data_IF_299252327989
#
_entry.id   IF_299252327989
#
_cell.length_a   1.000
_cell.length_b   1.000
_cell.length_c   1.000
_cell.angle_alpha   90.00
_cell.angle_beta   90.00
_cell.angle_gamma   90.00
#
_symmetry.space_group_name_H-M   'P 1'
#
loop_
_entity.id
_entity.type
_entity.pdbx_description
1 polymer ?
#
# COMPACT_ATOMS: atom_id res chain seq x y z
N UNK A 1 4.98 15.68 -14.24
CA UNK A 1 5.76 14.53 -13.59
C UNK A 1 6.37 14.88 -12.15
N UNK A 2 6.01 13.38 -11.20
CA UNK A 2 6.77 13.85 -9.99
C UNK A 2 7.98 13.53 -9.52
N UNK A 3 8.60 14.29 -8.47
CA UNK A 3 10.42 13.53 -7.89
C UNK A 3 10.01 13.80 -6.62
N UNK A 4 10.68 12.50 -6.30
CA UNK A 4 10.67 12.13 -4.65
C UNK A 4 12.48 12.34 -4.17
N UNK A 5 12.55 13.20 -3.48
CA UNK A 5 14.16 13.03 -2.68
C UNK A 5 14.21 12.82 -1.90
N UNK A 6 14.97 11.88 -2.26
CA UNK A 6 15.83 11.31 -0.92
C UNK A 6 16.97 12.18 -0.43
N UNK A 7 16.87 12.14 1.37
CA UNK A 7 18.05 13.39 2.10
C UNK A 7 18.73 12.23 3.03
N UNK A 8 20.17 12.29 3.37
CA UNK A 8 21.25 11.83 3.54
C UNK A 8 20.87 11.31 5.03
N UNK A 9 20.48 11.56 5.61
CA UNK A 9 19.80 11.21 6.75
C UNK A 9 20.26 10.05 8.03
N UNK A 10 20.24 9.33 7.07
CA UNK A 10 20.53 7.26 7.95
C UNK A 10 21.20 6.64 7.00
N UNK A 11 22.11 5.60 7.29
CA UNK A 11 21.98 4.47 6.49
C UNK A 11 20.99 3.59 5.60
N UNK A 12 19.52 3.96 6.01
CA UNK A 12 18.96 2.80 5.47
C UNK A 12 18.26 3.60 3.76
N UNK A 13 18.22 4.82 4.00
CA UNK A 13 17.81 5.58 2.69
C UNK A 13 18.31 4.94 1.41
N UNK A 14 19.99 4.74 1.63
CA UNK A 14 20.59 4.31 0.14
C UNK A 14 20.64 3.13 -0.04
N UNK A 15 19.81 2.54 0.86
CA UNK A 15 19.30 0.72 1.02
C UNK A 15 18.10 0.91 0.26
N UNK A 16 17.09 2.03 0.80
CA UNK A 16 15.66 1.68 0.22
C UNK A 16 15.41 2.39 -1.04
N UNK A 17 16.73 3.06 -1.49
CA UNK A 17 16.32 3.97 -3.08
C UNK A 17 17.52 2.75 -4.08
N UNK A 18 18.08 2.04 -3.43
CA UNK A 18 18.56 0.58 -4.41
C UNK A 18 17.63 0.00 -4.88
N UNK A 19 17.15 -0.65 -3.91
CA UNK A 19 15.61 -1.46 -3.77
C UNK A 19 14.95 -0.81 -4.94
N UNK A 20 14.66 0.36 -4.45
CA UNK A 20 13.10 1.08 -5.66
C UNK A 20 13.75 1.08 -7.12
N UNK A 21 14.86 1.60 -7.61
CA UNK A 21 15.55 2.17 -8.43
C UNK A 21 15.56 0.43 -8.95
N UNK A 22 16.34 -0.40 -8.78
CA UNK A 22 16.36 -1.41 -9.08
C UNK A 22 15.33 -2.68 -9.60
N UNK A 23 14.04 -2.29 -8.61
CA UNK A 23 13.26 -3.55 -9.11
C UNK A 23 12.25 -2.60 -9.33
N UNK A 24 11.76 -1.11 -9.63
CA UNK A 24 10.64 -0.55 -10.56
C UNK A 24 11.07 -0.56 -11.79
N UNK A 25 12.49 -0.36 -12.20
CA UNK A 25 13.08 -0.19 -13.41
C UNK A 25 12.69 -0.90 -14.32
N UNK A 26 12.59 -2.25 -13.78
CA UNK A 26 12.48 -3.41 -14.63
C UNK A 26 10.91 -4.20 -14.69
N UNK A 27 9.98 -3.12 -13.77
CA UNK A 27 8.60 -3.44 -13.66
C UNK A 27 7.49 -2.51 -14.68
N UNK A 28 6.98 -3.52 -15.06
CA UNK A 28 6.15 -2.70 -16.46
C UNK A 28 4.76 -3.46 -16.34
N UNK A 29 3.68 -2.40 -15.99
CA UNK A 29 2.25 -3.20 -15.65
C UNK A 29 1.07 -1.76 -15.88
N UNK A 30 0.06 -1.73 -15.62
CA UNK A 30 -0.73 -0.46 -16.16
C UNK A 30 -0.89 -0.01 -14.40
N UNK A 31 -1.40 -0.57 -13.31
CA UNK A 31 -1.60 -0.59 -12.05
C UNK A 31 -0.33 0.10 -11.73
N UNK A 32 1.44 0.05 -11.55
CA UNK A 32 2.15 0.42 -11.22
C UNK A 32 2.09 1.80 -11.56
N UNK A 33 2.82 2.59 -10.46
CA UNK A 33 3.46 3.61 -11.03
C UNK A 33 4.77 4.19 -11.81
N UNK A 34 4.43 4.24 -12.78
CA UNK A 34 5.79 4.29 -14.26
C UNK A 34 6.79 5.06 -13.58
N UNK A 35 8.31 4.45 -13.52
CA UNK A 35 9.22 5.05 -13.24
C UNK A 35 9.91 5.72 -14.13
N UNK A 36 10.06 7.22 -14.57
CA UNK A 36 10.72 7.92 -15.64
C UNK A 36 11.92 7.49 -16.20
N UNK A 37 12.81 7.84 -14.69
CA UNK A 37 14.12 7.51 -14.08
C UNK A 37 14.61 8.49 -13.01
N UNK A 38 16.18 8.55 -12.59
CA UNK A 38 16.56 9.20 -11.58
C UNK A 38 17.84 9.46 -12.10
N UNK A 39 18.45 10.58 -10.87
CA UNK A 39 19.13 11.62 -11.00
C UNK A 39 19.74 11.04 -9.33
N UNK A 40 21.59 11.22 -9.65
CA UNK A 40 22.34 11.37 -8.39
C UNK A 40 23.09 12.26 -8.68
N UNK A 41 23.16 13.65 -8.14
CA UNK A 41 23.88 14.45 -8.43
C UNK A 41 23.84 15.33 -6.45
N UNK A 42 25.66 16.14 -6.89
CA UNK A 42 25.54 16.89 -5.58
C UNK A 42 25.64 16.34 -4.12
N UNK A 43 25.33 14.24 -4.19
CA UNK A 43 24.96 14.30 -3.17
C UNK A 43 23.24 14.44 -2.43
N UNK A 44 22.92 14.45 -3.42
CA UNK A 44 21.31 14.33 -3.53
C UNK A 44 21.02 13.37 -4.61
N UNK A 45 20.14 12.88 -4.25
CA UNK A 45 18.84 11.81 -5.15
C UNK A 45 17.80 11.82 -5.45
N UNK A 46 17.21 12.27 -6.46
CA UNK A 46 16.11 12.39 -7.19
C UNK A 46 15.53 11.29 -8.18
N UNK A 47 14.24 10.70 -7.79
CA UNK A 47 13.50 9.37 -8.53
C UNK A 47 12.36 10.08 -8.63
N UNK A 48 12.22 9.89 -10.02
CA UNK A 48 11.36 10.76 -11.31
C UNK A 48 10.23 9.94 -11.66
N UNK A 49 8.75 10.06 -11.58
CA UNK A 49 7.55 9.44 -11.57
C UNK A 49 6.83 10.56 -12.48
N UNK A 50 6.32 9.19 -13.21
CA UNK A 50 4.69 10.21 -14.08
C UNK A 50 3.89 10.66 -13.09
N UNK A 51 3.27 11.89 -13.53
CA UNK A 51 2.29 12.54 -12.05
C UNK A 51 1.38 11.93 -12.12
N UNK A 52 0.57 12.23 -10.91
CA UNK A 52 -0.81 11.23 -10.89
C UNK A 52 -1.16 12.60 -10.04
N UNK A 53 -2.54 13.15 -10.89
CA UNK A 53 -3.01 14.04 -10.66
C UNK A 53 -4.33 14.16 -9.31
N UNK A 54 -4.64 12.99 -9.08
CA UNK A 54 -5.64 12.58 -8.02
C UNK A 54 -4.72 12.48 -6.74
N UNK A 55 -3.37 12.30 -6.51
CA UNK A 55 -2.50 11.91 -5.87
C UNK A 55 -2.66 10.63 -5.02
N UNK A 56 -2.37 10.30 -3.66
CA UNK A 56 -2.74 8.99 -2.90
C UNK A 56 -4.18 8.88 -2.43
N UNK A 57 -4.93 7.51 -2.42
CA UNK A 57 -5.98 7.22 -1.96
C UNK A 57 -6.17 6.86 -0.80
N UNK A 58 -5.33 7.39 0.19
CA UNK A 58 -5.52 7.75 1.75
C UNK A 58 -6.36 9.03 1.95
N UNK A 59 -5.93 10.46 1.28
CA UNK A 59 -6.16 11.42 1.19
C UNK A 59 -7.91 11.25 0.37
N UNK A 60 -8.59 9.94 -0.68
CA UNK A 60 -9.68 10.13 -0.33
C UNK A 60 -10.71 8.99 -0.07
N UNK A 61 -10.18 8.23 0.87
CA UNK A 61 -10.98 7.67 1.49
C UNK A 61 -11.11 7.62 3.18
N UNK A 62 -10.27 8.59 4.00
CA UNK A 62 -10.46 8.88 4.85
C UNK A 62 -12.02 9.46 5.40
N UNK A 63 -12.68 8.56 6.51
CA UNK A 63 -14.75 9.10 6.49
C UNK A 63 -13.77 10.20 7.65
N UNK A 64 -13.21 9.84 8.85
CA UNK A 64 -12.87 10.30 10.25
C UNK A 64 -11.64 10.62 10.78
N UNK A 65 -11.34 12.09 11.02
CA UNK A 65 -9.81 12.25 11.53
C UNK A 65 -10.41 13.56 12.59
N UNK A 66 -10.18 13.15 14.03
CA UNK A 66 -10.97 13.83 14.57
C UNK A 66 -12.51 13.48 14.85
N UNK A 67 -13.11 12.68 14.12
CA UNK A 67 -14.60 12.60 14.70
C UNK A 67 -15.30 13.62 13.48
N UNK A 68 -14.95 14.41 12.39
CA UNK A 68 -15.24 15.44 12.12
C UNK A 68 -15.18 14.41 10.17
N UNK A 69 -16.35 14.20 9.68
CA UNK A 69 -16.89 14.04 8.38
C UNK A 69 -15.89 15.05 7.38
N UNK A 70 -14.60 14.35 6.55
CA UNK A 70 -14.37 15.26 5.72
C UNK A 70 -15.32 14.66 4.15
N UNK A 71 -15.54 16.37 3.73
CA UNK A 71 -16.08 16.34 2.74
C UNK A 71 -15.46 15.95 1.52
N UNK A 72 -14.58 15.67 1.18
CA UNK A 72 -13.18 15.38 0.31
C UNK A 72 -14.51 14.65 -0.98
N UNK A 73 -13.81 14.44 -1.78
CA UNK A 73 -14.33 13.58 -3.50
C UNK A 73 -14.04 11.80 -3.04
N UNK A 74 -16.11 11.83 -2.23
CA UNK A 74 -16.57 10.38 -2.10
C UNK A 74 -16.10 9.71 -3.44
N UNK A 75 -15.10 8.82 -3.04
CA UNK A 75 -15.43 7.43 -4.42
C UNK A 75 -16.69 6.51 -4.11
N UNK A 76 -17.53 6.59 -5.23
CA UNK A 76 -18.20 5.95 -5.17
C UNK A 76 -18.04 4.29 -5.03
N UNK A 77 -19.03 3.39 -5.32
CA UNK A 77 -18.87 1.89 -4.70
C UNK A 77 -17.94 1.56 -6.09
N UNK A 78 -18.01 1.92 -7.15
CA UNK A 78 -17.52 1.33 -8.74
C UNK A 78 -16.29 1.67 -8.77
N UNK A 79 -16.05 3.15 -8.14
CA UNK A 79 -14.49 3.37 -8.28
C UNK A 79 -14.00 2.85 -7.21
N UNK A 80 -14.33 2.56 -5.76
CA UNK A 80 -13.35 1.54 -5.03
C UNK A 80 -12.94 0.08 -5.81
N UNK A 81 -14.34 -0.45 -5.59
CA UNK A 81 -13.87 -1.69 -6.49
C UNK A 81 -13.07 -1.56 -7.72
N UNK A 82 -12.82 -0.64 -8.06
CA UNK A 82 -11.97 -0.95 -9.50
C UNK A 82 -10.89 -0.49 -9.18
N UNK A 83 -10.65 0.07 -8.14
CA UNK A 83 -9.04 0.51 -7.28
C UNK A 83 -8.71 -0.93 -6.95
N UNK A 84 -9.43 -1.91 -6.44
CA UNK A 84 -9.56 -2.82 -5.35
C UNK A 84 -8.62 -3.80 -6.28
N UNK A 85 -9.39 -3.69 -7.36
CA UNK A 85 -9.24 -4.87 -8.37
C UNK A 85 -8.04 -4.70 -9.37
N UNK A 86 -7.63 -3.30 -9.19
CA UNK A 86 -6.34 -2.82 -10.01
C UNK A 86 -5.18 -3.18 -9.23
N UNK A 87 -5.08 -2.86 -7.57
CA UNK A 87 -4.02 -3.10 -7.12
C UNK A 87 -4.06 -4.71 -6.77
N UNK A 88 -4.91 -5.45 -7.07
CA UNK A 88 -5.00 -6.98 -6.75
C UNK A 88 -4.18 -7.43 -8.36
N UNK A 89 -4.21 -6.88 -9.25
CA UNK A 89 -3.94 -6.90 -10.66
C UNK A 89 -2.45 -6.83 -10.72
N UNK A 90 -2.06 -5.49 -9.85
CA UNK A 90 -0.68 -5.04 -10.08
C UNK A 90 0.08 -6.24 -8.58
N UNK A 91 -0.46 -6.54 -7.75
CA UNK A 91 0.32 -7.69 -7.24
C UNK A 91 0.20 -9.20 -7.63
N UNK A 92 -0.89 -9.77 -8.33
CA UNK A 92 -0.36 -10.93 -9.07
C UNK A 92 0.59 -10.50 -10.44
N UNK A 93 1.17 -9.24 -10.48
CA UNK A 93 2.01 -9.34 -11.70
C UNK A 93 3.57 -9.55 -11.06
N UNK A 94 3.22 -8.76 -10.01
CA UNK A 94 4.80 -8.92 -9.24
C UNK A 94 5.09 -9.81 -8.08
N UNK A 95 4.03 -11.05 -7.92
CA UNK A 95 4.03 -12.63 -6.94
C UNK A 95 4.26 -13.12 -8.01
N UNK A 96 3.65 -13.18 -9.66
CA UNK A 96 3.71 -14.48 -10.21
C UNK A 96 3.93 -14.26 -11.94
N UNK A 97 3.84 -12.55 -12.58
CA UNK A 97 4.32 -12.02 -13.53
C UNK A 97 5.14 -11.67 -14.11
N UNK A 98 6.59 -11.57 -13.26
CA UNK A 98 7.56 -11.15 -12.92
C UNK A 98 8.82 -12.10 -13.16
N UNK A 99 9.84 -12.33 -13.56
CA UNK A 99 10.71 -13.46 -13.71
C UNK A 99 11.38 -13.72 -12.43
N UNK A 100 11.44 -12.89 -11.06
CA UNK A 100 11.89 -13.07 -9.99
C UNK A 100 10.06 -12.49 -9.35
N UNK A 101 10.45 -13.16 -8.61
CA UNK A 101 9.12 -12.86 -7.38
C UNK A 101 9.46 -11.48 -6.61
N UNK A 102 8.18 -10.72 -6.71
CA UNK A 102 8.89 -9.23 -6.11
C UNK A 102 7.74 -9.61 -4.66
N UNK A 103 8.72 -8.88 -3.81
CA UNK A 103 7.36 -8.67 -2.73
C UNK A 103 7.56 -7.23 -2.24
N UNK A 104 6.06 -6.57 -2.30
CA UNK A 104 5.84 -5.10 -1.94
C UNK A 104 6.16 -4.53 -0.37
N UNK A 105 6.15 -5.28 0.36
CA UNK A 105 5.87 -4.85 1.53
C UNK A 105 5.72 -3.64 2.45
N UNK A 106 5.40 -2.61 1.45
CA UNK A 106 4.55 -1.79 2.30
C UNK A 106 3.47 -1.03 1.54
N UNK A 107 2.16 -2.68 1.54
CA UNK A 107 1.20 -2.09 0.68
C UNK A 107 -0.06 -1.25 1.76
N UNK A 108 -0.38 -0.26 1.11
CA UNK A 108 -0.85 0.75 2.17
C UNK A 108 -1.49 2.14 1.13
N UNK A 109 -2.99 2.65 1.67
CA UNK A 109 -3.78 3.73 0.89
C UNK A 109 -2.86 4.35 0.41
N UNK A 110 -1.78 5.14 1.03
CA UNK A 110 -0.90 6.14 0.51
C UNK A 110 0.00 6.06 -0.24
N UNK A 111 0.51 4.52 -0.69
CA UNK A 111 1.20 3.84 -1.83
C UNK A 111 0.45 3.72 -2.72
N UNK A 112 -0.71 3.92 -3.08
CA UNK A 112 -1.99 3.78 -3.79
C UNK A 112 -1.83 5.14 -4.58
N UNK A 113 -1.46 5.42 -5.70
CA UNK A 113 -1.64 6.74 -6.66
C UNK A 113 -2.92 6.67 -7.33
N UNK A 114 -3.57 7.61 -7.81
CA UNK A 114 -4.39 7.28 -8.58
C UNK A 114 -4.05 8.70 -9.82
N UNK A 115 -4.25 7.65 -10.97
CA UNK A 115 -4.39 8.58 -12.50
C UNK A 115 -5.95 9.53 -12.84
N UNK A 116 -5.53 10.33 -13.75
CA UNK A 116 -6.65 11.26 -14.68
C UNK A 116 -8.08 10.49 -14.54
N UNK A 117 -7.75 9.62 -14.51
CA UNK A 117 -9.35 8.66 -14.76
C UNK A 117 -9.69 7.48 -13.26
N UNK A 118 -8.88 7.91 -12.51
CA UNK A 118 -8.93 7.77 -11.02
C UNK A 118 -8.85 5.96 -11.05
N UNK A 119 -7.73 5.65 -12.29
CA UNK A 119 -7.02 4.32 -11.90
C UNK A 119 -6.31 3.88 -11.08
N UNK A 120 -5.66 3.26 -10.24
CA UNK A 120 -4.98 2.73 -9.03
C UNK A 120 -3.62 2.30 -9.60
N UNK A 121 -2.67 2.95 -9.21
CA UNK A 121 -1.05 2.59 -9.32
C UNK A 121 -0.10 2.41 -8.14
N UNK A 122 -0.28 1.09 -8.11
CA UNK A 122 1.26 1.07 -6.51
C UNK A 122 2.18 1.52 -7.10
N UNK A 123 2.65 2.66 -6.20
CA UNK A 123 3.95 3.07 -5.79
C UNK A 123 4.73 2.45 -4.81
N UNK A 124 5.86 3.55 -4.67
CA UNK A 124 6.78 3.34 -3.27
C UNK A 124 7.69 1.76 -3.16
N UNK A 125 8.39 1.44 -4.05
CA UNK A 125 8.85 0.07 -3.65
C UNK A 125 10.23 0.29 -3.13
N UNK A 126 10.32 1.37 -2.30
CA UNK A 126 11.73 1.25 -0.83
C UNK A 126 12.09 0.23 -0.37
N UNK A 127 11.37 -0.27 0.18
CA UNK A 127 10.88 -2.12 0.83
C UNK A 127 10.72 -2.91 0.07
N UNK A 128 10.71 -2.90 -1.24
CA UNK A 128 10.65 -3.82 -1.75
C UNK A 128 11.77 -4.99 -1.99
N UNK A 129 11.59 -6.36 -2.24
CA UNK A 129 12.63 -7.44 -2.14
C UNK A 129 12.32 -8.54 -3.18
N UNK A 130 13.30 -8.92 -3.78
CA UNK A 130 12.96 -9.81 -5.24
C UNK A 130 13.51 -11.16 -4.37
N UNK A 131 12.88 -11.90 -5.01
CA UNK A 131 13.12 -13.28 -4.07
C UNK A 131 13.07 -14.93 -5.71
N UNK A 132 14.03 -15.23 -5.68
CA UNK A 132 14.13 -16.45 -6.54
C UNK A 132 12.79 -17.48 -6.73
N UNK A 133 12.77 -17.73 -7.55
CA UNK A 133 11.24 -18.45 -7.35
C UNK A 133 11.86 -20.41 -7.01
N UNK A 134 12.89 -20.61 -6.64
CA UNK A 134 13.61 -21.59 -6.65
C UNK A 134 13.14 -22.16 -5.45
N UNK A 135 11.77 -22.49 -4.80
CA UNK A 135 11.40 -23.15 -3.77
C UNK A 135 11.43 -23.16 -2.53
N UNK A 136 11.87 -21.69 -2.73
CA UNK A 136 11.88 -20.87 -0.87
C UNK A 136 10.87 -19.78 -1.48
N UNK A 137 9.46 -20.27 -0.67
CA UNK A 137 8.18 -19.69 -0.11
C UNK A 137 8.24 -18.55 0.31
N UNK A 138 9.58 -18.22 0.72
CA UNK A 138 9.48 -17.38 2.57
C UNK A 138 10.89 -16.50 1.92
N UNK A 139 10.99 -15.23 2.17
CA UNK A 139 12.39 -14.22 2.20
C UNK A 139 12.42 -13.29 3.54
N UNK A 140 13.31 -14.31 4.74
CA UNK A 140 13.62 -13.79 6.02
C UNK A 140 14.62 -12.86 5.75
N UNK A 141 13.17 -11.69 6.07
CA UNK A 141 15.04 -10.37 6.49
C UNK A 141 15.05 -10.26 7.89
N UNK A 142 16.12 -10.12 8.31
CA UNK A 142 16.72 -9.61 9.76
C UNK A 142 16.52 -8.33 9.86
N UNK A 143 15.30 -7.14 9.09
CA UNK A 143 14.85 -6.01 9.18
C UNK A 143 13.31 -5.75 9.42
N UNK A 144 12.66 -5.68 10.64
CA UNK A 144 11.64 -5.62 10.69
C UNK A 144 11.23 -4.47 9.74
N UNK A 145 10.48 -4.75 9.08
CA UNK A 145 9.81 -3.46 7.92
C UNK A 145 8.60 -3.60 7.55
N UNK A 146 7.63 -2.16 6.98
CA UNK A 146 6.34 -1.95 7.01
C UNK A 146 5.78 -1.21 7.61
N UNK A 147 4.58 -0.95 7.48
CA UNK A 147 3.40 -0.02 8.18
C UNK A 147 3.13 -0.37 9.27
N UNK A 148 2.91 -0.07 10.57
CA UNK A 148 2.49 -0.42 11.57
C UNK A 148 0.82 -0.44 11.19
N UNK A 149 -0.02 -1.37 11.46
CA UNK A 149 -1.55 -1.94 11.05
C UNK A 149 -1.99 -2.52 9.87
N UNK A 150 -0.55 -2.35 8.74
CA UNK A 150 -0.51 -3.46 7.72
C UNK A 150 -0.29 -4.76 7.42
N UNK A 151 0.84 -4.63 8.67
CA UNK A 151 2.20 -5.62 8.65
C UNK A 151 1.15 -6.85 9.48
N UNK A 152 1.37 -8.01 8.80
CA UNK A 152 0.73 -8.93 9.52
C UNK A 152 1.03 -9.67 10.72
N UNK A 153 0.79 -10.31 11.36
CA UNK A 153 1.99 -10.65 12.83
C UNK A 153 3.01 -11.08 12.72
N UNK A 154 3.11 -12.00 11.60
CA UNK A 154 4.14 -12.82 11.32
C UNK A 154 5.74 -11.78 10.84
N UNK A 155 5.32 -11.13 10.19
CA UNK A 155 6.14 -9.76 9.76
C UNK A 155 7.02 -8.99 10.98
N UNK A 156 6.16 -9.07 12.41
CA UNK A 156 6.26 -8.30 13.04
C UNK A 156 6.68 -8.98 14.23
N UNK A 157 6.51 -10.39 14.78
CA UNK A 157 6.91 -11.39 15.21
C UNK A 157 8.47 -11.33 15.08
N UNK A 158 8.52 -12.19 13.88
CA UNK A 158 9.89 -12.29 13.25
C UNK A 158 10.51 -12.07 11.94
N UNK A 159 9.83 -11.12 11.54
CA UNK A 159 10.48 -9.68 10.28
C UNK A 159 10.55 -10.90 9.01
N UNK A 160 9.32 -11.72 9.10
CA UNK A 160 9.09 -12.66 7.94
C UNK A 160 8.24 -11.72 6.74
N UNK A 161 8.90 -12.28 5.50
CA UNK A 161 7.96 -11.48 4.53
C UNK A 161 7.65 -12.53 3.44
N UNK A 162 6.78 -12.46 3.06
CA UNK A 162 6.07 -13.36 1.78
C UNK A 162 4.99 -12.91 0.95
N UNK A 163 4.75 -13.49 0.15
CA UNK A 163 3.24 -13.55 -0.55
C UNK A 163 2.14 -13.18 0.36
N UNK A 164 1.81 -13.84 1.46
CA UNK A 164 1.09 -14.03 2.34
C UNK A 164 1.13 -12.50 2.69
N UNK A 165 2.45 -12.50 3.48
CA UNK A 165 2.21 -11.13 4.06
C UNK A 165 1.78 -9.58 3.20
N UNK A 166 2.29 -9.79 1.59
CA UNK A 166 1.89 -8.85 0.79
C UNK A 166 0.25 -8.98 0.98
N UNK A 167 -0.35 -10.43 0.87
CA UNK A 167 -2.05 -10.08 0.90
C UNK A 167 -2.71 -9.89 2.34
N UNK A 168 -2.30 -10.34 3.25
CA UNK A 168 -2.28 -9.69 4.51
C UNK A 168 -3.11 -8.36 4.52
N UNK A 169 -1.72 -7.45 4.54
CA UNK A 169 -1.76 -6.02 4.16
C UNK A 169 -2.39 -5.54 2.68
N UNK A 170 -2.66 -6.13 1.26
CA UNK A 170 -3.61 -6.15 1.00
C UNK A 170 -5.53 -6.10 1.63
N UNK A 171 -5.50 -7.23 2.23
CA UNK A 171 -6.89 -7.43 3.13
C UNK A 171 -7.03 -6.19 3.95
N UNK A 172 -6.16 -5.71 4.39
CA UNK A 172 -6.46 -4.85 5.52
C UNK A 172 -6.73 -3.29 4.36
N UNK A 173 -5.69 -3.23 3.62
CA UNK A 173 -6.37 -2.25 2.94
C UNK A 173 -7.41 -2.57 1.75
N UNK A 174 -8.25 -3.62 1.50
CA UNK A 174 -10.02 -3.79 1.07
C UNK A 174 -10.96 -3.29 1.98
N UNK A 175 -10.08 -3.62 3.50
CA UNK A 175 -11.12 -3.19 4.70
C UNK A 175 -11.15 -1.65 4.86
N UNK A 176 -9.78 -0.68 4.45
CA UNK A 176 -9.62 0.32 5.08
C UNK A 176 -10.45 0.97 3.52
N UNK A 177 -10.69 0.89 2.10
CA UNK A 177 -11.62 1.54 1.69
C UNK A 177 -12.68 0.90 1.63
N UNK A 178 -13.37 -0.05 2.03
CA UNK A 178 -14.81 -0.34 2.23
C UNK A 178 -15.33 0.16 3.12
N UNK A 179 -14.59 0.32 4.38
CA UNK A 179 -15.04 1.21 5.80
C UNK A 179 -14.82 2.40 5.49
N UNK A 180 -13.74 3.47 4.68
CA UNK A 180 -13.52 4.39 5.24
C UNK A 180 -12.75 4.85 6.50
N UNK A 181 -12.00 3.62 6.91
CA UNK A 181 -11.98 3.81 8.44
C UNK A 181 -10.35 3.13 8.29
N UNK A 182 -8.92 4.53 8.53
CA UNK A 182 -7.88 4.15 9.06
C UNK A 182 -7.60 2.41 9.75
N UNK A 183 -6.63 1.90 9.53
CA UNK A 183 -6.25 0.68 10.18
C UNK A 183 -6.02 0.52 11.68
N UNK A 184 -5.18 1.71 11.94
CA UNK A 184 -4.90 2.29 13.35
C UNK A 184 -3.56 3.13 13.15
N UNK A 185 -3.36 3.74 14.40
CA UNK A 185 -2.15 4.71 14.81
C UNK A 185 -1.01 4.34 15.14
N UNK A 186 -0.23 4.79 14.12
CA UNK A 186 1.33 4.45 14.75
C UNK A 186 2.12 4.59 16.08
N UNK A 187 0.98 5.19 17.06
CA UNK A 187 1.45 4.82 18.33
C UNK A 187 0.35 4.62 19.21
N UNK A 188 -0.03 3.31 18.79
CA UNK A 188 -0.90 3.03 19.78
C UNK A 188 -0.30 1.64 20.50
N UNK A 189 -0.52 1.79 22.17
CA UNK A 189 -0.05 0.14 22.80
C UNK A 189 0.08 -0.82 22.54
N UNK A 190 -0.67 -0.89 21.46
CA UNK A 190 -0.26 -2.30 20.84
C UNK A 190 -0.15 -2.33 19.67
N UNK A 191 0.73 -2.75 19.28
CA UNK A 191 1.26 -2.88 17.56
C UNK A 191 0.33 -3.60 17.09
N UNK A 192 0.15 -4.97 17.63
CA UNK A 192 -0.94 -6.04 16.79
C UNK A 192 -1.95 -5.39 16.71
N UNK A 193 -2.72 -4.29 17.34
CA UNK A 193 -4.06 -3.70 17.49
C UNK A 193 -4.20 -3.41 16.09
N UNK A 194 -5.48 -3.44 14.95
CA UNK A 194 -5.60 -3.49 14.16
C UNK A 194 -7.27 -2.82 13.67
N UNK A 195 -7.53 -1.70 14.33
CA UNK A 195 -9.19 -1.04 14.49
C UNK A 195 -9.93 -1.22 13.47
N UNK A 196 -9.51 -1.31 12.12
CA UNK A 196 -10.45 -1.58 11.01
C UNK A 196 -10.80 -2.85 10.69
N UNK A 197 -9.89 -3.94 11.44
CA UNK A 197 -10.17 -5.46 11.63
C UNK A 197 -11.14 -5.74 12.62
N UNK A 198 -10.54 -5.42 13.64
CA UNK A 198 -11.37 -5.76 14.83
C UNK A 198 -12.88 -5.15 14.87
N UNK A 199 -13.29 -3.65 14.44
CA UNK A 199 -14.24 -3.25 13.70
C UNK A 199 -15.38 -4.49 13.29
N UNK A 200 -14.58 -4.71 12.13
CA UNK A 200 -15.21 -5.26 10.86
C UNK A 200 -15.52 -6.97 11.10
N UNK A 201 -14.31 -7.34 12.11
CA UNK A 201 -14.95 -8.59 13.00
C UNK A 201 -15.86 -8.65 13.49
N UNK A 202 -16.18 -7.52 14.73
CA UNK A 202 -17.16 -7.59 15.88
C UNK A 202 -18.44 -7.20 14.66
N UNK A 203 -18.58 -6.40 13.72
CA UNK A 203 -19.75 -6.50 13.25
C UNK A 203 -20.33 -7.59 12.30
N UNK A 204 -18.99 -8.66 12.08
CA UNK A 204 -19.40 -9.50 11.12
C UNK A 204 -19.60 -10.61 12.54
N UNK A 205 -19.18 -10.59 13.48
CA UNK A 205 -19.86 -11.31 14.23
C UNK A 205 -21.07 -11.41 14.92
N UNK A 206 -21.07 -10.13 15.24
CA UNK A 206 -22.95 -9.86 15.37
C UNK A 206 -23.93 -9.43 14.35
N UNK A 207 -23.52 -10.54 12.70
CA UNK A 207 -24.52 -10.31 11.80
C UNK A 207 -24.79 -8.91 11.46
N UNK A 208 -24.14 -7.94 11.24
CA UNK A 208 -24.12 -6.27 10.93
C UNK A 208 -23.00 -6.22 9.70
N UNK A 209 -22.53 -7.35 9.55
CA UNK A 209 -21.22 -6.94 8.06
C UNK A 209 -21.45 -5.59 7.06
N UNK A 210 -22.58 -5.03 6.68
CA UNK A 210 -23.23 -4.42 6.09
C UNK A 210 -23.13 -3.09 6.51
N UNK A 211 -23.42 -2.76 7.81
CA UNK A 211 -23.33 -1.80 8.65
C UNK A 211 -22.20 -1.09 8.86
N UNK A 212 -20.59 -2.50 8.58
CA UNK A 212 -19.49 -1.49 8.50
C UNK A 212 -18.77 -0.89 6.71
N UNK A 213 -19.88 -1.23 6.11
CA UNK A 213 -19.23 -0.15 5.10
C UNK A 213 -19.53 1.13 5.11
N UNK A 214 -18.65 2.07 4.50
CA UNK A 214 -18.77 3.37 4.36
C UNK A 214 -20.28 4.15 3.59
N UNK A 215 -20.95 4.72 4.77
CA UNK A 215 -22.30 5.13 4.77
C UNK A 215 -22.29 6.01 3.14
N UNK A 216 -21.21 6.69 2.40
CA UNK A 216 -21.27 7.89 1.44
C UNK A 216 -21.38 6.63 0.18
N UNK A 217 -21.06 5.35 0.21
CA UNK A 217 -21.15 4.71 -1.15
C UNK A 217 -22.93 4.30 -1.06
N UNK A 218 -23.61 4.26 0.06
CA UNK A 218 -25.20 4.75 0.17
C UNK A 218 -25.63 6.19 -0.72
N UNK A 219 -25.18 7.36 -0.66
CA UNK A 219 -25.62 8.64 -1.20
C UNK A 219 -25.61 8.68 -2.65
N UNK A 220 -24.41 7.92 -3.28
CA UNK A 220 -24.17 7.58 -5.03
C UNK A 220 -25.46 7.39 -5.91
N UNK A 221 -26.34 6.55 -5.24
CA UNK A 221 -27.31 6.33 -5.80
C UNK A 221 -28.57 7.24 -6.62
#
# INVERSE_FOLDING_TARGET
MAVKRFFKDSRQWAKDLIAEVTTIGNLHHKNLVKLIGWLYESNELLVVYEFMPNGGLDKLIICEENGEIREGLSLNGEIRHGIICGIAQALDYLHNGCQKRVLHRDIKASNIMLDSELNARLGDFGLARTVQVNGKTHHSTKEIAGTIGYMAPECILIGRATVETDVFAFGVLILEVACGRKPGKQYEENIYSNRVIEYVWDMYKSGKIIDAIDVRLDRLR
#
